data_IF_428714181577
#
_entry.id   IF_428714181577
#
_cell.length_a   1.000
_cell.length_b   1.000
_cell.length_c   1.000
_cell.angle_alpha   90.00
_cell.angle_beta   90.00
_cell.angle_gamma   90.00
#
_symmetry.space_group_name_H-M   'P 1'
#
loop_
_entity.id
_entity.type
_entity.pdbx_description
1 polymer ?
#
# COMPACT_ATOMS: atom_id res chain seq x y z
N UNK A 1 15.10 -15.24 3.23
CA UNK A 1 14.00 -15.33 2.79
C UNK A 1 13.92 -13.43 2.90
N UNK A 2 15.13 -12.64 3.31
CA UNK A 2 14.70 -11.05 2.31
C UNK A 2 14.33 -10.91 0.96
N UNK A 3 14.92 -12.08 0.15
CA UNK A 3 14.83 -12.01 -0.96
C UNK A 3 13.48 -12.13 -1.74
N UNK A 4 12.55 -12.76 -0.71
CA UNK A 4 11.36 -12.32 -0.84
C UNK A 4 10.76 -11.33 -0.91
N UNK A 5 11.17 -10.86 0.49
CA UNK A 5 10.45 -9.22 1.05
C UNK A 5 11.01 -8.46 0.27
N UNK A 6 11.87 -8.45 -0.83
CA UNK A 6 12.13 -7.15 -1.54
C UNK A 6 11.56 -7.52 -2.64
N UNK A 7 11.42 -8.50 -3.47
CA UNK A 7 9.94 -9.07 -4.20
C UNK A 7 9.25 -8.48 -4.04
N UNK A 8 8.42 -8.85 -3.26
CA UNK A 8 7.03 -8.55 -2.81
C UNK A 8 6.67 -6.82 -2.61
N UNK A 9 7.82 -6.01 -2.30
CA UNK A 9 7.46 -4.45 -2.45
C UNK A 9 7.53 -4.12 -3.68
N UNK A 10 8.37 -4.68 -4.47
CA UNK A 10 7.99 -4.28 -5.71
C UNK A 10 6.60 -4.61 -6.26
N UNK A 11 5.93 -5.01 -5.93
CA UNK A 11 4.21 -5.66 -6.53
C UNK A 11 3.85 -4.39 -6.23
N UNK A 12 4.02 -3.74 -5.04
CA UNK A 12 3.15 -2.27 -5.13
C UNK A 12 3.87 -1.10 -5.81
N UNK A 13 5.19 -0.74 -5.76
CA UNK A 13 5.76 0.58 -5.91
C UNK A 13 6.45 0.18 -7.46
N UNK A 14 5.80 1.21 -8.73
CA UNK A 14 5.80 1.44 -10.00
C UNK A 14 7.37 2.03 -10.30
N UNK A 15 8.04 2.92 -8.96
CA UNK A 15 8.95 3.38 -9.15
C UNK A 15 9.92 3.62 -7.89
N UNK A 16 11.64 3.69 -8.26
CA UNK A 16 12.26 3.50 -7.42
C UNK A 16 12.42 4.87 -6.72
N UNK A 17 11.79 5.88 -6.05
CA UNK A 17 12.17 6.97 -5.50
C UNK A 17 12.90 6.72 -4.48
N UNK A 18 14.66 7.76 -4.80
CA UNK A 18 15.12 8.07 -3.80
C UNK A 18 14.69 8.58 -2.60
N UNK A 19 14.64 8.92 -1.49
CA UNK A 19 13.66 10.07 -0.53
C UNK A 19 14.73 10.34 0.85
N UNK A 20 15.57 11.70 -0.19
CA UNK A 20 16.69 11.81 0.70
C UNK A 20 16.28 12.30 2.24
N UNK A 21 16.98 11.74 2.98
CA UNK A 21 16.97 12.23 4.33
C UNK A 21 17.28 13.57 4.88
N UNK A 22 15.90 14.47 4.23
CA UNK A 22 16.21 15.74 4.21
C UNK A 22 15.31 15.78 5.67
N UNK A 23 15.16 16.67 7.09
CA UNK A 23 14.72 17.30 7.92
C UNK A 23 13.67 17.96 7.24
N UNK A 24 13.73 18.36 6.34
CA UNK A 24 12.48 19.59 5.86
C UNK A 24 11.93 18.73 4.41
N UNK A 25 11.71 17.71 4.59
CA UNK A 25 10.91 17.03 3.96
C UNK A 25 9.47 18.04 3.41
N UNK A 26 9.50 17.75 1.86
CA UNK A 26 8.49 18.89 0.88
C UNK A 26 7.02 18.54 1.09
N UNK A 27 6.06 19.52 1.08
CA UNK A 27 5.20 18.28 0.54
C UNK A 27 4.84 17.87 -1.24
N UNK A 28 5.33 17.96 -1.48
CA UNK A 28 6.03 17.37 -3.01
C UNK A 28 6.42 15.61 -2.54
N UNK A 29 7.78 15.80 -1.74
CA UNK A 29 8.30 14.46 -1.11
C UNK A 29 7.17 13.69 -0.42
N UNK A 30 6.44 14.10 0.17
CA UNK A 30 5.29 13.19 0.62
C UNK A 30 4.42 12.65 0.40
N UNK A 31 4.03 14.00 -0.76
CA UNK A 31 2.81 13.51 -1.44
C UNK A 31 3.17 11.97 -2.91
N UNK A 32 4.60 12.29 -2.89
CA UNK A 32 5.34 11.08 -3.78
C UNK A 32 5.37 9.96 -2.59
N UNK A 33 5.38 9.79 -1.79
CA UNK A 33 5.75 9.02 -0.83
C UNK A 33 4.47 8.13 -0.11
N UNK A 34 3.46 8.96 -0.36
CA UNK A 34 2.26 8.04 -0.34
C UNK A 34 1.51 7.49 -2.02
N UNK A 35 2.10 8.20 -3.17
CA UNK A 35 1.68 7.57 -4.24
C UNK A 35 1.99 5.98 -4.62
N UNK A 36 1.31 5.33 -3.85
CA UNK A 36 1.36 3.81 -4.26
C UNK A 36 0.31 3.55 -5.20
N UNK A 37 1.02 2.73 -6.02
CA UNK A 37 0.32 2.40 -7.04
C UNK A 37 0.63 0.69 -7.45
N UNK A 38 -0.37 -0.34 -7.61
CA UNK A 38 -0.23 -1.87 -7.71
C UNK A 38 -0.26 -1.86 -8.67
N UNK A 39 0.74 -3.11 -8.83
CA UNK A 39 0.56 -3.56 -10.22
C UNK A 39 -0.10 -4.86 -10.22
N UNK A 40 -1.04 -5.25 -10.35
CA UNK A 40 -2.16 -5.91 -10.39
C UNK A 40 -1.89 -7.24 -10.70
N UNK A 41 -1.14 -7.48 -11.97
CA UNK A 41 -1.25 -8.82 -12.71
C UNK A 41 0.37 -9.65 -12.02
N UNK A 42 1.32 -8.89 -11.22
CA UNK A 42 2.20 -9.35 -10.44
C UNK A 42 1.72 -9.64 -9.18
N UNK A 43 0.62 -8.76 -8.33
CA UNK A 43 -0.24 -9.13 -7.22
C UNK A 43 -1.01 -10.38 -7.49
N UNK A 44 -2.04 -10.47 -8.47
CA UNK A 44 -2.50 -11.53 -8.67
C UNK A 44 -1.75 -12.48 -9.05
N UNK A 45 -0.89 -12.99 -9.78
CA UNK A 45 0.35 -14.31 -9.72
C UNK A 45 0.95 -14.71 -8.33
N UNK A 46 1.51 -13.42 -7.42
CA UNK A 46 1.69 -14.14 -5.84
C UNK A 46 0.58 -14.64 -5.61
N UNK A 47 -0.55 -13.72 -5.08
CA UNK A 47 -1.66 -14.40 -4.55
C UNK A 47 -2.26 -15.95 -5.38
N UNK A 48 -2.14 -15.79 -6.54
CA UNK A 48 -3.04 -17.27 -7.31
C UNK A 48 -4.33 -16.71 -7.06
N UNK A 49 -4.97 -15.49 -7.94
CA UNK A 49 -5.88 -15.05 -7.76
C UNK A 49 -7.07 -15.96 -9.39
N UNK A 50 -8.30 -16.31 -8.33
CA UNK A 50 -9.01 -15.98 -9.35
C UNK A 50 -9.22 -15.04 -10.38
N UNK A 51 -9.85 -14.97 -11.43
CA UNK A 51 -10.93 -14.19 -12.72
C UNK A 51 -11.55 -12.88 -11.90
N UNK A 52 -12.41 -13.64 -10.68
CA UNK A 52 -13.42 -12.47 -10.35
C UNK A 52 -12.33 -12.36 -9.15
N UNK A 53 -11.83 -12.97 -8.49
CA UNK A 53 -11.07 -11.68 -7.28
C UNK A 53 -10.34 -11.27 -7.89
N UNK A 54 -9.16 -11.28 -9.20
CA UNK A 54 -8.72 -10.43 -9.36
C UNK A 54 -9.25 -8.89 -9.89
N UNK A 55 -10.45 -8.82 -10.48
CA UNK A 55 -11.18 -7.76 -10.75
C UNK A 55 -12.10 -6.84 -9.23
N UNK A 56 -11.82 -7.90 -8.20
CA UNK A 56 -12.56 -7.02 -7.45
C UNK A 56 -10.91 -6.25 -6.66
N UNK A 57 -9.84 -7.31 -6.36
CA UNK A 57 -8.62 -6.51 -5.71
C UNK A 57 -8.49 -5.17 -6.46
N UNK A 58 -8.39 -5.68 -7.95
CA UNK A 58 -8.03 -4.20 -8.69
C UNK A 58 -8.86 -3.30 -8.22
N UNK A 59 -10.18 -3.50 -8.03
CA UNK A 59 -10.90 -2.17 -7.83
C UNK A 59 -10.48 -2.05 -6.49
N UNK A 60 -10.49 -2.76 -5.14
CA UNK A 60 -9.90 -2.53 -4.01
C UNK A 60 -8.49 -1.22 -3.56
N UNK A 61 -7.77 -1.92 -4.79
CA UNK A 61 -6.57 -1.16 -4.74
C UNK A 61 -6.61 -0.06 -5.17
N UNK A 62 -6.83 0.54 -6.43
CA UNK A 62 -7.09 1.58 -6.74
C UNK A 62 -7.57 2.57 -5.94
N UNK A 63 -8.96 1.98 -5.73
CA UNK A 63 -9.76 3.34 -4.44
C UNK A 63 -8.40 3.33 -3.37
N UNK A 64 -7.85 2.51 -3.09
CA UNK A 64 -6.65 2.74 -1.85
C UNK A 64 -5.92 3.31 -2.09
N UNK A 65 -5.37 3.39 -3.28
CA UNK A 65 -4.22 4.29 -4.27
C UNK A 65 -4.92 6.04 -4.10
N UNK A 66 -5.98 5.86 -4.52
CA UNK A 66 -7.06 7.16 -4.83
C UNK A 66 -6.89 7.81 -2.89
N UNK A 67 -7.10 7.09 -2.42
CA UNK A 67 -7.90 7.42 -1.20
C UNK A 67 -5.63 7.81 -0.41
N UNK A 68 -5.27 7.53 -0.64
CA UNK A 68 -3.46 7.44 -0.21
C UNK A 68 -3.14 9.03 -0.58
N UNK A 69 -3.82 8.91 -1.65
CA UNK A 69 -3.27 10.56 -2.60
C UNK A 69 -3.74 11.69 -1.98
N UNK A 70 -5.60 11.34 -1.20
CA UNK A 70 -6.49 12.35 -0.83
C UNK A 70 -5.48 12.33 0.73
N UNK A 71 -4.74 11.35 1.07
CA UNK A 71 -4.37 11.39 3.18
C UNK A 71 -3.23 12.69 2.85
N UNK A 72 -2.44 12.16 1.51
CA UNK A 72 -0.98 13.17 1.36
C UNK A 72 -1.03 14.22 1.82
N UNK A 73 -2.24 14.73 1.08
CA UNK A 73 -2.60 16.53 0.94
C UNK A 73 -3.01 17.12 2.38
N UNK A 74 -3.81 16.22 3.20
CA UNK A 74 -4.09 16.81 4.48
C UNK A 74 -3.48 17.98 5.29
N UNK A 75 -3.59 18.21 5.59
CA UNK A 75 -2.73 19.04 6.66
C UNK A 75 -2.45 18.65 8.60
N UNK A 76 -1.52 18.88 8.74
CA UNK A 76 -1.09 17.66 9.87
C UNK A 76 -0.90 16.55 10.09
N UNK A 77 0.04 16.01 11.05
CA UNK A 77 0.50 14.80 10.82
C UNK A 77 -0.50 14.10 11.65
N UNK A 78 -1.36 14.71 12.78
CA UNK A 78 -2.48 13.47 13.57
C UNK A 78 -3.18 13.62 12.26
N UNK A 79 -3.54 14.17 12.31
CA UNK A 79 -4.93 13.83 10.61
C UNK A 79 -4.35 13.31 10.02
N UNK A 80 -3.50 13.19 9.41
CA UNK A 80 -2.76 12.23 8.31
C UNK A 80 -2.79 10.61 8.97
N UNK A 81 -2.01 10.84 10.41
CA UNK A 81 -2.01 9.11 11.02
C UNK A 81 -3.49 8.89 11.24
N UNK A 82 -4.45 9.37 11.65
CA UNK A 82 -5.85 8.86 11.84
C UNK A 82 -6.62 8.73 10.20
N UNK A 83 -6.41 9.60 9.19
CA UNK A 83 -6.87 9.14 7.82
C UNK A 83 -6.42 7.82 7.17
N UNK A 84 -4.95 7.45 7.57
CA UNK A 84 -3.92 6.78 7.21
C UNK A 84 -4.70 5.28 7.94
N UNK A 85 -5.15 5.44 8.79
CA UNK A 85 -5.06 4.04 9.71
C UNK A 85 -6.66 3.95 9.39
N UNK A 86 -7.41 4.30 9.29
CA UNK A 86 -8.96 4.17 8.73
C UNK A 86 -8.56 3.71 7.44
N UNK A 87 -7.64 3.90 6.41
CA UNK A 87 -7.85 3.81 4.55
C UNK A 87 -6.92 1.86 5.11
N UNK A 88 -5.87 2.39 5.98
CA UNK A 88 -5.43 0.87 6.14
C UNK A 88 -6.58 -0.36 6.56
N UNK A 89 -7.91 0.27 7.51
CA UNK A 89 -8.64 -0.64 8.21
C UNK A 89 -9.43 -1.04 7.07
N UNK A 90 -9.75 0.11 6.55
CA UNK A 90 -10.98 -0.35 5.00
C UNK A 90 -10.59 -1.24 4.07
N UNK A 91 -9.33 -1.31 3.62
CA UNK A 91 -8.22 -1.57 2.53
C UNK A 91 -8.83 -3.49 3.05
N UNK A 92 -7.88 -3.65 4.40
CA UNK A 92 -7.80 -4.66 5.27
C UNK A 92 -8.91 -5.66 4.90
N UNK A 93 -10.13 -4.73 5.72
CA UNK A 93 -11.50 -5.22 5.45
C UNK A 93 -12.09 -5.57 4.46
N UNK A 94 -11.77 -5.15 3.00
CA UNK A 94 -12.01 -5.34 1.63
C UNK A 94 -11.28 -6.42 1.16
N UNK A 95 -10.18 -6.55 1.93
CA UNK A 95 -9.53 -7.82 1.23
C UNK A 95 -9.34 -9.00 1.87
N UNK A 96 -9.83 -8.80 3.04
CA UNK A 96 -10.13 -10.26 3.58
C UNK A 96 -12.08 -11.00 3.38
N UNK A 97 -12.80 -9.81 2.82
CA UNK A 97 -14.08 -10.53 2.01
C UNK A 97 -13.66 -11.12 0.78
N UNK A 98 -12.67 -10.71 -0.03
CA UNK A 98 -12.03 -11.44 -1.53
C UNK A 98 -11.29 -12.50 -1.51
N UNK A 99 -9.95 -12.41 -0.30
CA UNK A 99 -9.37 -13.20 -0.02
C UNK A 99 -9.39 -14.45 0.65
N UNK A 100 -9.14 -15.51 0.12
CA UNK A 100 -9.21 -17.15 1.36
C UNK A 100 -7.85 -16.16 2.12
N UNK A 101 -7.90 -17.49 3.51
CA UNK A 101 -6.92 -17.02 4.32
C UNK A 101 -5.16 -17.09 4.11
N UNK A 102 -4.63 -17.79 3.44
CA UNK A 102 -3.88 -18.28 2.80
C UNK A 102 -3.52 -17.22 2.07
N UNK A 103 -3.99 -16.23 1.14
CA UNK A 103 -4.10 -15.32 0.22
C UNK A 103 -3.79 -14.41 1.06
N UNK A 104 -4.91 -13.72 2.07
CA UNK A 104 -4.64 -12.92 3.10
C UNK A 104 -3.40 -12.81 3.75
N UNK A 105 -3.11 -13.69 4.62
CA UNK A 105 -1.77 -14.00 4.76
C UNK A 105 -0.63 -13.52 4.09
N UNK A 106 -0.48 -13.43 2.82
CA UNK A 106 0.65 -13.03 2.06
C UNK A 106 0.17 -11.74 1.88
N UNK A 107 -1.18 -11.11 1.53
CA UNK A 107 -1.44 -9.84 0.94
C UNK A 107 -0.70 -9.22 1.98
N UNK A 108 -0.90 -9.60 3.53
CA UNK A 108 -0.62 -8.82 4.76
C UNK A 108 1.04 -8.49 4.89
N UNK A 109 1.37 -9.52 4.51
CA UNK A 109 3.02 -9.31 4.97
C UNK A 109 3.60 -8.10 3.36
N UNK A 110 3.14 -8.58 2.10
CA UNK A 110 3.71 -7.40 1.29
C UNK A 110 2.79 -5.37 1.75
N UNK A 111 1.93 -5.91 2.11
CA UNK A 111 1.15 -4.26 2.41
C UNK A 111 1.95 -3.96 3.36
N UNK A 112 2.14 -4.64 4.65
CA UNK A 112 3.70 -4.06 5.54
C UNK A 112 4.80 -4.05 4.95
N UNK A 113 5.17 -4.28 4.37
CA UNK A 113 6.74 -4.36 3.89
C UNK A 113 6.27 -2.78 2.81
N UNK A 114 5.33 -2.90 2.13
CA UNK A 114 5.30 -1.75 1.51
C UNK A 114 4.99 -0.29 2.06
N UNK A 115 4.25 -0.32 3.17
CA UNK A 115 3.88 1.04 4.26
C UNK A 115 5.47 1.32 4.86
N UNK A 116 6.15 0.01 4.91
CA UNK A 116 7.75 0.65 5.58
C UNK A 116 8.13 0.98 4.84
N UNK A 117 8.49 0.58 3.75
CA UNK A 117 9.53 0.54 2.68
C UNK A 117 9.50 2.02 2.12
N UNK A 118 7.98 2.69 2.13
CA UNK A 118 7.27 4.37 1.79
C UNK A 118 7.87 4.88 2.81
N UNK A 119 8.06 4.75 4.12
CA UNK A 119 8.38 5.51 5.28
C UNK A 119 6.94 5.69 5.77
N UNK A 120 6.15 5.26 5.49
CA UNK A 120 4.37 5.93 6.14
C UNK A 120 4.48 4.79 7.13
N UNK A 121 4.41 5.94 8.33
CA UNK A 121 4.51 5.30 9.38
C UNK A 121 3.00 5.22 10.45
N UNK A 122 2.41 4.07 10.55
CA UNK A 122 0.45 3.87 10.94
C UNK A 122 0.96 3.52 12.39
N UNK A 123 2.54 2.92 12.94
CA UNK A 123 1.71 2.23 14.22
C UNK A 123 2.44 3.27 15.86
N UNK A 124 2.07 4.61 15.59
CA UNK A 124 2.39 5.56 16.77
C UNK A 124 1.59 5.61 16.85
#
# INVERSE_FOLDING_TARGET
>A
MKKYLIMLVMLFTMSVYSFAEDNNATEIERIERYNVKVNTKKLANYLQLSSDQMDAVESVTNEFSNDLMFAAVQDGDASRKAIMKNLLDKNVKYMSYILNEKQMHKYLVVLNATMANRKININD
#
